data_IF_777603725664
#
_entry.id   IF_777603725664
#
_cell.length_a   1.000
_cell.length_b   1.000
_cell.length_c   1.000
_cell.angle_alpha   90.00
_cell.angle_beta   90.00
_cell.angle_gamma   90.00
#
_symmetry.space_group_name_H-M   'P 1'
#
loop_
_entity.id
_entity.type
_entity.pdbx_description
1 polymer ?
#
# COMPACT_ATOMS: atom_id res chain seq x y z
N UNK A 1 -16.75 -21.83 -13.70
CA UNK A 1 -17.28 -20.84 -13.71
C UNK A 1 -18.32 -20.25 -12.25
N UNK A 2 -17.60 -19.24 -11.33
CA UNK A 2 -18.31 -18.75 -10.78
C UNK A 2 -19.64 -17.71 -11.15
N UNK A 3 -20.84 -17.55 -10.56
CA UNK A 3 -21.67 -16.76 -10.72
C UNK A 3 -22.21 -15.62 -9.74
N UNK A 4 -22.44 -14.76 -10.06
CA UNK A 4 -23.24 -13.46 -9.05
C UNK A 4 -24.23 -14.31 -8.33
N UNK A 5 -24.60 -13.93 -6.93
CA UNK A 5 -25.81 -13.68 -6.32
C UNK A 5 -26.93 -13.69 -6.69
N UNK A 6 -27.30 -13.17 -8.04
CA UNK A 6 -28.17 -12.25 -8.63
C UNK A 6 -28.71 -12.90 -10.00
N UNK A 7 -27.56 -13.86 -10.49
CA UNK A 7 -28.20 -14.52 -11.27
C UNK A 7 -29.06 -16.20 -11.18
N UNK A 8 -30.17 -15.84 -12.11
CA UNK A 8 -31.23 -16.87 -11.92
C UNK A 8 -30.77 -18.60 -12.26
N UNK A 9 -30.93 -19.17 -11.61
CA UNK A 9 -30.65 -20.65 -12.38
C UNK A 9 -30.90 -20.81 -13.78
N UNK A 10 -31.73 -20.58 -14.25
CA UNK A 10 -31.95 -20.59 -16.02
C UNK A 10 -30.64 -20.47 -16.48
N UNK A 11 -30.68 -18.86 -16.38
CA UNK A 11 -29.72 -18.27 -17.24
C UNK A 11 -28.10 -19.24 -16.97
N UNK A 12 -28.13 -19.39 -15.52
CA UNK A 12 -27.12 -20.49 -14.92
C UNK A 12 -26.57 -21.78 -16.04
N UNK A 13 -27.44 -22.70 -16.06
CA UNK A 13 -27.77 -23.55 -16.45
C UNK A 13 -27.52 -23.36 -18.36
N UNK A 14 -27.96 -21.88 -18.92
CA UNK A 14 -27.84 -21.82 -20.46
C UNK A 14 -26.34 -21.60 -20.71
N UNK A 15 -25.71 -20.98 -20.16
CA UNK A 15 -24.17 -20.65 -19.62
C UNK A 15 -23.55 -22.02 -19.69
N UNK A 16 -23.89 -22.37 -18.88
CA UNK A 16 -22.98 -23.91 -18.49
C UNK A 16 -22.98 -25.11 -19.65
N UNK A 17 -24.44 -24.53 -20.00
CA UNK A 17 -24.39 -25.74 -21.74
C UNK A 17 -23.69 -24.97 -22.59
N UNK A 18 -23.54 -23.70 -22.63
CA UNK A 18 -22.99 -23.06 -24.01
C UNK A 18 -21.40 -23.20 -23.89
N UNK A 19 -21.35 -22.62 -22.63
CA UNK A 19 -19.30 -22.90 -22.31
C UNK A 19 -18.66 -24.20 -22.28
N UNK A 20 -19.87 -25.09 -21.14
CA UNK A 20 -19.25 -26.62 -21.33
C UNK A 20 -18.35 -26.39 -19.58
N UNK A 21 -18.38 -25.43 -19.03
CA UNK A 21 -17.52 -25.54 -17.89
C UNK A 21 -18.64 -25.57 -16.60
N UNK A 22 -17.57 -26.30 -15.71
CA UNK A 22 -18.19 -26.98 -14.73
C UNK A 22 -18.72 -25.38 -13.60
N UNK A 23 -19.81 -25.14 -12.98
CA UNK A 23 -20.06 -24.36 -11.99
C UNK A 23 -19.74 -24.81 -10.60
N UNK A 24 -18.81 -23.68 -10.07
CA UNK A 24 -18.08 -24.19 -8.53
C UNK A 24 -18.36 -22.45 -7.86
N UNK A 25 -18.62 -22.69 -6.57
CA UNK A 25 -18.76 -21.64 -5.67
C UNK A 25 -17.48 -20.94 -5.04
N UNK A 26 -16.18 -21.59 -5.14
CA UNK A 26 -14.90 -20.49 -4.66
C UNK A 26 -13.96 -21.91 -5.55
N UNK A 27 -12.95 -21.04 -5.93
CA UNK A 27 -11.79 -21.18 -7.09
C UNK A 27 -10.64 -21.49 -5.85
N UNK A 28 -9.52 -21.80 -5.90
CA UNK A 28 -8.47 -21.72 -5.48
C UNK A 28 -7.28 -21.48 -6.90
N UNK A 29 -6.63 -20.29 -7.17
CA UNK A 29 -5.48 -19.47 -7.83
C UNK A 29 -4.56 -19.00 -7.24
N UNK A 30 -3.33 -19.47 -7.89
CA UNK A 30 -2.24 -19.74 -7.13
C UNK A 30 -2.38 -19.44 -5.77
N UNK A 31 -2.59 -20.53 -4.94
CA UNK A 31 -2.79 -20.49 -3.41
C UNK A 31 -4.35 -18.85 -3.08
N UNK A 32 -4.63 -17.87 -3.39
CA UNK A 32 -5.79 -17.30 -3.76
C UNK A 32 -7.13 -17.96 -3.59
N UNK A 33 -7.75 -18.19 -2.90
CA UNK A 33 -9.12 -18.36 -2.82
C UNK A 33 -10.25 -17.12 -3.22
N UNK A 34 -10.46 -16.91 -4.62
CA UNK A 34 -11.28 -16.25 -5.32
C UNK A 34 -12.69 -17.17 -4.74
N UNK A 35 -13.55 -16.08 -3.96
CA UNK A 35 -15.05 -15.96 -3.86
C UNK A 35 -15.79 -14.92 -4.16
N UNK A 36 -16.97 -15.13 -4.35
CA UNK A 36 -17.96 -14.08 -4.49
C UNK A 36 -18.21 -13.55 -3.34
N UNK A 37 -17.75 -14.14 -2.11
CA UNK A 37 -18.11 -13.14 -1.00
C UNK A 37 -17.14 -12.91 -0.43
N UNK A 38 -17.29 -11.82 0.83
CA UNK A 38 -15.92 -11.38 1.81
C UNK A 38 -15.13 -12.92 2.49
N UNK A 39 -14.18 -13.06 1.96
CA UNK A 39 -13.05 -13.80 2.99
C UNK A 39 -13.42 -13.52 4.28
N UNK A 40 -13.34 -14.83 5.18
CA UNK A 40 -12.95 -14.79 6.81
C UNK A 40 -11.81 -15.21 7.11
N UNK A 41 -11.94 -15.25 8.21
CA UNK A 41 -10.64 -15.27 9.53
C UNK A 41 -10.42 -17.06 8.70
N UNK A 42 -10.97 -17.88 8.84
CA UNK A 42 -11.22 -19.32 8.52
C UNK A 42 -10.63 -19.71 7.30
N UNK A 43 -10.97 -18.90 6.22
CA UNK A 43 -9.91 -19.25 4.81
C UNK A 43 -8.75 -19.05 4.83
N UNK A 44 -8.37 -18.09 5.89
CA UNK A 44 -6.27 -17.68 6.09
C UNK A 44 -6.07 -18.19 6.88
N UNK A 45 -6.75 -19.33 7.94
CA UNK A 45 -6.33 -20.60 8.84
C UNK A 45 -4.80 -20.82 8.24
N UNK A 46 -5.11 -21.51 6.90
CA UNK A 46 -3.71 -22.41 6.36
C UNK A 46 -2.39 -21.72 6.61
N UNK A 47 -2.55 -20.30 6.81
CA UNK A 47 -1.14 -19.94 6.73
C UNK A 47 -1.14 -19.97 8.17
N UNK A 48 -1.23 -19.78 9.43
CA UNK A 48 -1.48 -19.61 10.07
C UNK A 48 -0.83 -21.12 10.82
N UNK A 49 -1.81 -22.14 10.30
CA UNK A 49 -1.22 -23.77 9.96
C UNK A 49 0.20 -24.12 9.87
N UNK A 50 0.75 -23.64 8.61
CA UNK A 50 1.69 -23.63 8.06
C UNK A 50 2.48 -22.65 8.95
N UNK A 51 2.84 -21.44 9.35
CA UNK A 51 3.57 -21.35 10.43
C UNK A 51 3.75 -22.00 11.68
N UNK A 52 2.72 -22.78 12.54
CA UNK A 52 3.14 -23.63 13.47
C UNK A 52 3.70 -24.88 13.00
N UNK A 53 2.86 -25.49 11.51
CA UNK A 53 4.39 -26.79 11.13
C UNK A 53 5.48 -26.30 11.14
N UNK A 54 5.86 -25.42 10.76
CA UNK A 54 7.43 -24.76 10.31
C UNK A 54 8.12 -24.87 12.01
N UNK A 55 7.16 -23.90 12.66
CA UNK A 55 7.43 -23.88 14.22
C UNK A 55 7.95 -25.12 15.29
N UNK A 56 6.95 -25.98 15.35
CA UNK A 56 6.93 -27.82 15.45
C UNK A 56 8.35 -28.39 14.50
N UNK A 57 8.92 -28.17 13.68
CA UNK A 57 9.61 -28.54 12.91
C UNK A 57 10.84 -28.59 13.80
N UNK A 58 11.32 -27.17 14.03
CA UNK A 58 12.22 -26.15 13.95
C UNK A 58 12.64 -26.74 15.89
N UNK A 59 13.92 -27.41 16.02
CA UNK A 59 14.81 -27.59 17.23
C UNK A 59 14.87 -26.32 18.22
N UNK A 60 13.68 -25.38 18.34
CA UNK A 60 13.57 -24.27 19.01
C UNK A 60 15.38 -23.77 20.14
N UNK A 61 15.07 -25.28 20.47
CA UNK A 61 16.25 -25.43 21.91
C UNK A 61 17.70 -25.36 21.15
N UNK A 62 17.97 -25.83 20.50
CA UNK A 62 19.21 -25.94 19.26
C UNK A 62 19.27 -24.31 19.39
N UNK A 63 18.66 -23.90 18.54
CA UNK A 63 18.49 -22.19 17.76
C UNK A 63 18.85 -21.25 19.02
N UNK A 64 20.18 -20.52 19.02
CA UNK A 64 20.59 -19.03 19.62
C UNK A 64 19.83 -18.04 18.78
N UNK A 65 19.49 -17.19 20.17
CA UNK A 65 18.43 -15.88 19.82
C UNK A 65 18.35 -15.79 18.46
N UNK A 66 19.90 -15.48 17.75
CA UNK A 66 20.11 -14.51 16.59
C UNK A 66 19.41 -16.09 15.47
N UNK A 67 19.83 -17.20 15.83
CA UNK A 67 18.98 -18.13 14.70
C UNK A 67 17.17 -18.15 14.43
N UNK A 68 17.02 -17.85 15.55
CA UNK A 68 15.62 -17.77 16.12
C UNK A 68 14.89 -16.48 15.36
N UNK A 69 15.60 -15.26 15.23
CA UNK A 69 15.45 -13.88 14.74
C UNK A 69 15.40 -14.39 13.28
N UNK A 70 16.81 -14.76 12.74
CA UNK A 70 16.51 -14.96 11.53
C UNK A 70 15.66 -16.08 10.53
N UNK A 71 15.25 -16.83 11.32
CA UNK A 71 14.45 -17.83 10.88
C UNK A 71 12.52 -17.26 10.71
N UNK A 72 12.38 -16.59 11.65
CA UNK A 72 11.18 -15.57 12.30
C UNK A 72 11.20 -14.42 10.80
N UNK A 73 12.39 -13.93 10.56
CA UNK A 73 12.71 -13.31 9.63
C UNK A 73 12.44 -13.19 8.02
N UNK A 74 13.04 -14.14 7.98
CA UNK A 74 13.48 -15.24 6.32
C UNK A 74 11.95 -15.98 5.94
N UNK A 75 11.77 -16.60 6.97
CA UNK A 75 10.22 -17.95 6.76
C UNK A 75 9.10 -17.15 7.24
N UNK A 76 9.11 -16.60 8.47
CA UNK A 76 7.24 -16.86 9.06
C UNK A 76 6.69 -15.34 8.60
N UNK A 77 7.65 -14.11 8.73
CA UNK A 77 7.29 -12.95 7.84
C UNK A 77 7.09 -13.14 6.71
N UNK A 78 7.52 -13.90 6.24
CA UNK A 78 7.38 -14.22 4.40
C UNK A 78 6.22 -14.65 4.03
N UNK A 79 6.07 -15.83 4.72
CA UNK A 79 4.86 -16.66 4.48
C UNK A 79 3.24 -15.58 4.26
N UNK A 80 2.56 -14.45 5.16
CA UNK A 80 1.57 -13.64 4.50
C UNK A 80 1.77 -12.70 3.46
N UNK A 81 3.06 -12.59 3.12
CA UNK A 81 3.58 -11.79 2.24
C UNK A 81 2.66 -11.47 0.79
N UNK A 82 2.45 -13.08 0.15
CA UNK A 82 1.69 -12.66 -0.99
C UNK A 82 0.22 -12.82 -0.92
N UNK A 83 -0.31 -13.08 0.23
CA UNK A 83 -1.96 -12.74 0.42
C UNK A 83 -2.08 -11.49 1.15
N UNK A 84 -1.15 -10.90 1.55
CA UNK A 84 -1.49 -9.72 2.03
C UNK A 84 -1.49 -8.70 1.18
N UNK A 85 -0.43 -8.68 0.12
CA UNK A 85 -0.13 -8.18 -1.03
C UNK A 85 -1.74 -8.03 -1.96
N UNK A 86 -2.50 -8.86 -2.29
CA UNK A 86 -3.13 -9.50 -2.97
C UNK A 86 -4.94 -9.77 -2.63
N UNK A 87 -4.64 -9.53 -1.15
CA UNK A 87 -6.48 -9.98 -0.16
C UNK A 87 -6.35 -9.48 0.79
N UNK A 88 -7.14 -8.75 1.24
CA UNK A 88 -7.78 -8.02 1.92
C UNK A 88 -8.03 -9.39 3.38
N UNK A 89 -6.37 -9.64 3.65
CA UNK A 89 -6.23 -10.74 5.16
C UNK A 89 -6.80 -9.66 6.31
N UNK A 90 -7.86 -10.85 7.03
CA UNK A 90 -7.92 -9.88 8.06
C UNK A 90 -6.94 -9.78 9.40
N UNK A 91 -6.95 -8.50 10.19
CA UNK A 91 -5.94 -8.24 10.83
C UNK A 91 -6.14 -9.31 12.08
N UNK A 92 -6.50 -9.90 12.40
CA UNK A 92 -6.83 -11.12 13.57
C UNK A 92 -5.47 -11.96 12.91
N UNK A 93 -5.85 -12.70 11.55
CA UNK A 93 -4.66 -13.52 11.09
C UNK A 93 -3.30 -13.02 11.30
N UNK A 94 -3.10 -11.56 10.68
CA UNK A 94 -1.44 -10.69 10.75
C UNK A 94 -1.23 -11.35 12.38
N UNK A 95 -2.38 -10.63 13.21
CA UNK A 95 -1.74 -10.29 14.97
C UNK A 95 -1.57 -11.82 15.35
N UNK A 96 -2.11 -12.93 15.16
CA UNK A 96 -1.74 -14.46 15.08
C UNK A 96 -0.59 -14.70 14.87
N UNK A 97 0.14 -14.48 13.55
CA UNK A 97 1.25 -14.64 12.99
C UNK A 97 2.22 -13.86 14.26
N UNK A 98 1.92 -13.09 14.24
CA UNK A 98 2.92 -12.14 15.08
C UNK A 98 2.91 -12.49 16.67
N UNK A 99 1.99 -12.99 17.02
CA UNK A 99 1.99 -13.88 18.44
C UNK A 99 2.79 -15.21 18.03
N UNK A 100 2.87 -15.82 17.22
CA UNK A 100 3.22 -17.34 17.30
C UNK A 100 4.83 -16.64 16.60
N UNK A 101 5.52 -15.98 16.28
CA UNK A 101 6.79 -15.45 15.83
C UNK A 101 7.12 -14.76 17.56
N UNK A 102 6.45 -14.02 18.28
CA UNK A 102 7.28 -13.51 19.11
C UNK A 102 7.18 -14.93 20.58
N UNK A 103 6.23 -15.63 20.77
CA UNK A 103 6.26 -16.77 20.76
C UNK A 103 7.92 -17.83 20.85
N UNK A 104 7.33 -18.09 19.15
CA UNK A 104 9.23 -18.34 18.78
C UNK A 104 10.37 -18.26 19.72
N UNK A 105 10.40 -16.86 19.67
CA UNK A 105 11.62 -15.79 19.82
C UNK A 105 11.66 -16.46 21.44
N UNK A 106 10.82 -15.81 22.19
CA UNK A 106 10.76 -15.83 23.62
C UNK A 106 10.31 -16.52 24.53
N UNK A 107 9.88 -17.66 24.00
CA UNK A 107 9.28 -18.87 24.82
C UNK A 107 10.63 -20.19 24.78
N UNK A 108 10.98 -20.71 26.04
CA UNK A 108 11.71 -21.30 26.15
C UNK A 108 11.23 -22.97 26.73
N UNK A 109 10.30 -23.91 26.27
CA UNK A 109 9.43 -25.11 26.75
C UNK A 109 8.25 -24.49 26.96
N UNK A 110 7.48 -25.54 27.07
CA UNK A 110 6.34 -25.43 27.45
C UNK A 110 5.11 -23.77 27.83
N UNK A 111 6.00 -23.19 26.47
CA UNK A 111 4.64 -22.21 26.22
C UNK A 111 4.83 -20.81 27.47
N UNK A 112 5.71 -20.86 28.13
CA UNK A 112 5.95 -19.94 29.49
C UNK A 112 7.50 -19.27 28.97
N UNK A 113 7.19 -18.06 28.82
CA UNK A 113 8.83 -16.96 28.58
C UNK A 113 8.31 -16.15 28.40
N UNK A 114 8.96 -14.97 29.04
CA UNK A 114 8.77 -13.69 29.40
C UNK A 114 9.40 -13.09 27.88
N UNK A 115 8.52 -12.03 27.48
CA UNK A 115 8.89 -11.20 26.33
C UNK A 115 9.55 -9.91 26.79
N UNK A 116 11.35 -10.15 26.60
CA UNK A 116 11.78 -8.97 26.93
C UNK A 116 11.68 -7.93 26.34
N UNK A 117 11.37 -7.41 25.18
CA UNK A 117 11.23 -6.56 24.30
C UNK A 117 9.82 -6.80 23.37
N UNK A 118 9.64 -5.18 23.40
CA UNK A 118 8.06 -4.80 22.59
C UNK A 118 8.63 -4.99 21.04
N UNK A 119 7.16 -6.17 20.76
CA UNK A 119 7.35 -6.57 19.33
C UNK A 119 7.77 -5.25 18.20
N UNK A 120 6.80 -3.87 17.91
CA UNK A 120 6.92 -2.85 17.55
C UNK A 120 8.24 -2.65 17.67
N UNK A 121 9.26 -2.63 18.82
CA UNK A 121 10.25 -2.15 18.92
C UNK A 121 11.54 -2.95 18.05
N UNK A 122 11.09 -4.15 18.42
CA UNK A 122 11.63 -5.47 17.68
C UNK A 122 11.79 -5.05 15.91
N UNK A 123 10.31 -4.60 15.72
CA UNK A 123 10.34 -4.18 14.18
C UNK A 123 10.85 -2.96 13.30
N UNK A 124 11.58 -1.99 14.58
CA UNK A 124 12.34 -1.30 14.06
C UNK A 124 13.49 -1.51 13.35
N UNK A 125 13.95 -0.15 12.61
CA UNK A 125 15.22 -0.52 11.67
C UNK A 125 16.60 -0.42 12.93
N UNK A 126 17.37 -1.00 12.42
CA UNK A 126 18.95 -1.83 13.51
C UNK A 126 19.54 0.36 14.23
N UNK A 127 19.41 0.80 13.14
CA UNK A 127 19.96 2.18 13.13
C UNK A 127 18.69 2.87 14.18
N UNK A 128 17.66 2.46 14.67
CA UNK A 128 16.53 2.89 15.72
C UNK A 128 16.85 1.90 16.93
N UNK A 129 17.84 1.28 17.12
CA UNK A 129 17.66 0.01 18.14
C UNK A 129 17.05 -1.47 17.79
N UNK A 130 16.18 -1.34 16.56
CA UNK A 130 15.40 -2.90 16.40
C UNK A 130 16.21 -3.66 15.94
N UNK A 131 14.89 -4.83 15.41
CA UNK A 131 16.44 -6.31 14.57
C UNK A 131 15.62 -6.46 13.75
N UNK A 132 15.03 -4.85 12.82
CA UNK A 132 14.29 -5.28 11.42
C UNK A 132 14.09 -6.13 10.81
N UNK A 133 12.94 -6.64 12.21
CA UNK A 133 11.53 -7.10 12.09
C UNK A 133 10.16 -6.55 11.35
N UNK A 134 8.91 -7.21 10.59
CA UNK A 134 8.15 -6.54 10.08
C UNK A 134 7.10 -7.03 10.95
N UNK A 135 6.48 -5.69 11.48
CA UNK A 135 4.84 -6.57 11.69
C UNK A 135 4.02 -6.62 10.70
N UNK A 136 3.32 -7.93 10.46
CA UNK A 136 2.50 -8.39 9.36
C UNK A 136 1.51 -7.38 9.02
N UNK A 137 0.69 -6.81 10.12
CA UNK A 137 -0.27 -5.56 10.25
C UNK A 137 0.18 -4.30 9.92
N UNK A 138 1.12 -3.74 10.31
CA UNK A 138 1.80 -2.85 9.52
C UNK A 138 2.75 -2.76 8.13
N UNK A 139 3.11 -3.78 7.94
CA UNK A 139 3.44 -4.05 6.22
C UNK A 139 2.65 -4.23 5.53
N UNK A 140 1.42 -4.65 5.59
CA UNK A 140 0.66 -5.32 4.41
C UNK A 140 0.23 -3.96 3.93
N UNK A 141 -0.25 -2.46 4.65
CA UNK A 141 -0.74 -1.59 3.03
C UNK A 141 0.71 -1.57 2.58
N UNK A 142 1.85 -1.27 2.81
CA UNK A 142 3.07 -0.95 2.34
C UNK A 142 3.37 -1.92 0.75
N UNK A 143 2.93 -3.05 1.25
CA UNK A 143 2.87 -4.16 -0.11
C UNK A 143 1.77 -4.00 -1.06
N UNK A 144 1.03 -3.19 -1.17
CA UNK A 144 -0.10 -2.83 -1.75
C UNK A 144 0.18 -1.49 -2.93
N UNK A 145 1.18 -0.96 -2.16
CA UNK A 145 1.97 0.49 -3.03
C UNK A 145 2.40 -0.25 -4.27
N UNK A 146 3.00 -1.27 -4.44
CA UNK A 146 3.33 -1.70 -6.13
C UNK A 146 1.89 -2.35 -6.82
N UNK A 147 1.20 -2.35 -6.23
CA UNK A 147 -0.16 -2.81 -6.96
C UNK A 147 -0.75 -1.68 -7.83
N UNK A 148 -0.82 -0.44 -6.32
CA UNK A 148 -1.17 0.88 -6.50
C UNK A 148 -0.37 1.50 -7.88
N UNK A 149 1.01 1.71 -7.64
CA UNK A 149 2.07 2.16 -8.40
C UNK A 149 1.72 1.83 -10.19
N UNK A 150 1.74 0.00 -10.40
CA UNK A 150 1.38 -0.39 -11.85
C UNK A 150 -0.11 -0.15 -12.54
N UNK A 151 -1.41 0.36 -11.21
CA UNK A 151 -2.65 0.85 -11.39
C UNK A 151 -2.20 1.76 -12.30
N UNK A 152 -1.69 2.82 -11.94
CA UNK A 152 -1.28 4.51 -11.86
C UNK A 152 -0.56 4.13 -13.69
N UNK A 153 0.29 3.53 -14.04
CA UNK A 153 1.15 3.58 -14.74
C UNK A 153 0.25 2.88 -16.11
N UNK A 154 -0.46 2.13 -15.74
CA UNK A 154 -0.87 1.06 -17.17
C UNK A 154 -2.36 1.34 -17.43
N UNK A 155 -2.94 2.59 -17.94
CA UNK A 155 -4.00 2.56 -17.75
C UNK A 155 -4.94 2.14 -18.77
N UNK A 156 -4.29 1.34 -20.02
CA UNK A 156 -5.35 0.28 -20.52
C UNK A 156 -5.13 -0.74 -20.10
N UNK A 157 -4.70 -1.27 -19.09
CA UNK A 157 -5.16 -2.67 -18.67
C UNK A 157 -6.42 -2.76 -18.04
N UNK A 158 -6.85 -4.27 -17.91
CA UNK A 158 -8.01 -4.76 -17.67
C UNK A 158 -8.49 -4.37 -16.30
N UNK A 159 -7.69 -4.07 -15.53
CA UNK A 159 -8.21 -3.76 -14.06
C UNK A 159 -8.43 -2.65 -14.25
N UNK A 160 -7.36 -1.59 -14.81
CA UNK A 160 -7.96 -0.23 -14.77
C UNK A 160 -9.50 0.20 -15.50
N UNK A 161 -9.36 -0.41 -16.60
CA UNK A 161 -11.14 -0.18 -17.19
C UNK A 161 -12.01 -0.37 -16.77
N UNK A 162 -12.02 -1.45 -15.71
CA UNK A 162 -12.99 -2.30 -15.12
C UNK A 162 -13.17 -1.31 -13.81
N UNK A 163 -12.41 -0.77 -13.07
CA UNK A 163 -12.36 -0.01 -12.29
C UNK A 163 -12.77 1.79 -12.25
N UNK A 164 -11.91 1.59 -13.44
CA UNK A 164 -12.81 3.31 -14.18
C UNK A 164 -14.05 3.06 -14.53
N UNK A 165 -14.50 2.21 -15.15
CA UNK A 165 -16.02 2.19 -15.67
C UNK A 165 -16.65 2.13 -14.67
N UNK A 166 -16.62 2.02 -13.36
CA UNK A 166 -17.02 1.25 -12.08
C UNK A 166 -17.14 2.94 -11.03
N UNK A 167 -15.90 3.43 -10.82
CA UNK A 167 -15.57 3.85 -9.90
C UNK A 167 -15.41 5.49 -10.36
N UNK A 168 -14.92 5.47 -11.94
CA UNK A 168 -14.75 7.18 -12.57
C UNK A 168 -13.11 6.86 -12.60
N UNK A 169 -13.14 7.97 -12.94
CA UNK A 169 -11.19 8.19 -13.88
C UNK A 169 -10.43 8.95 -12.43
N UNK A 170 -11.38 9.74 -11.64
CA UNK A 170 -10.03 10.19 -10.45
C UNK A 170 -9.86 9.02 -9.86
N UNK A 171 -9.07 7.82 -9.88
CA UNK A 171 -8.97 6.80 -8.94
C UNK A 171 -7.60 7.09 -8.30
N UNK A 172 -6.69 7.99 -8.25
CA UNK A 172 -5.89 8.43 -8.02
C UNK A 172 -5.95 9.00 -6.46
N UNK A 173 -6.90 9.99 -6.56
CA UNK A 173 -7.16 10.20 -5.51
C UNK A 173 -8.38 9.22 -4.38
N UNK A 174 -7.66 9.34 -3.18
CA UNK A 174 -8.17 8.19 -2.25
C UNK A 174 -9.45 8.76 -2.15
N UNK A 175 -10.43 8.13 -2.62
CA UNK A 175 -11.97 8.87 -2.23
C UNK A 175 -12.83 7.29 -1.12
N UNK A 176 -12.90 7.52 0.19
CA UNK A 176 -14.00 6.50 0.64
C UNK A 176 -15.01 6.33 0.13
N UNK A 177 -15.57 5.28 0.13
CA UNK A 177 -16.86 4.73 -0.60
C UNK A 177 -17.27 3.82 0.71
N UNK A 178 -18.45 4.11 0.43
CA UNK A 178 -19.17 2.99 1.71
C UNK A 178 -19.50 1.36 1.28
N UNK A 179 -19.55 1.29 -0.41
CA UNK A 179 -19.12 0.09 -0.92
C UNK A 179 -18.40 -0.26 -2.22
N UNK A 180 -17.62 -0.19 -1.55
CA UNK A 180 -16.47 -0.76 -2.58
C UNK A 180 -15.91 -2.08 -2.33
N UNK A 181 -15.34 -2.42 -3.65
CA UNK A 181 -15.01 -4.16 -4.15
C UNK A 181 -13.71 -4.15 -3.24
N UNK A 182 -13.47 -5.04 -3.13
CA UNK A 182 -12.08 -5.82 -1.69
C UNK A 182 -11.13 -5.27 -2.76
N UNK A 183 -11.05 -5.30 -4.42
CA UNK A 183 -10.16 -4.70 -5.30
C UNK A 183 -9.52 -3.21 -5.14
N UNK A 184 -10.82 -2.37 -5.14
CA UNK A 184 -10.65 -0.96 -5.26
C UNK A 184 -10.45 -0.94 -3.41
N UNK A 185 -10.83 -1.39 -2.10
CA UNK A 185 -10.00 -0.97 -1.43
C UNK A 185 -8.39 -1.57 -1.16
N UNK A 186 -7.80 -2.68 -1.47
CA UNK A 186 -6.93 -2.96 -1.75
C UNK A 186 -6.30 -1.93 -2.33
N UNK A 187 -6.33 -1.23 -3.45
CA UNK A 187 -5.76 -0.37 -4.33
C UNK A 187 -6.13 1.24 -3.47
N UNK A 188 -6.82 1.37 -2.74
CA UNK A 188 -6.63 2.73 -2.24
C UNK A 188 -6.01 2.79 -0.74
N UNK A 189 -5.85 1.26 -0.34
CA UNK A 189 -4.52 1.44 0.67
C UNK A 189 -3.53 1.31 0.04
N UNK A 190 -3.14 0.84 -0.82
CA UNK A 190 -1.67 1.17 -1.38
C UNK A 190 -1.45 2.25 -2.19
N UNK A 191 -2.59 3.11 -2.59
CA UNK A 191 -2.23 4.78 -3.33
C UNK A 191 -1.92 5.60 -1.72
N UNK A 192 -3.04 5.16 -1.07
CA UNK A 192 -2.42 6.32 0.53
C UNK A 192 -0.95 5.78 1.03
N UNK A 193 -0.13 4.72 0.59
CA UNK A 193 1.20 4.59 1.32
C UNK A 193 2.00 4.81 -0.12
N UNK A 194 1.48 5.27 -0.92
CA UNK A 194 2.13 5.07 -2.55
C UNK A 194 2.57 7.41 -2.74
N UNK A 195 1.72 8.16 -1.87
CA UNK A 195 1.47 9.03 -1.90
C UNK A 195 2.89 9.61 -1.18
N UNK A 196 3.62 9.16 -0.14
CA UNK A 196 4.72 10.06 0.28
C UNK A 196 6.04 9.46 -0.93
N UNK A 197 6.44 8.63 -1.71
CA UNK A 197 7.38 8.19 -2.44
C UNK A 197 7.19 8.43 -3.62
N UNK A 198 6.46 9.25 -4.01
CA UNK A 198 6.00 10.00 -5.31
C UNK A 198 6.01 11.51 -5.23
N UNK A 199 6.83 11.78 -6.87
CA UNK A 199 6.46 12.86 -6.90
C UNK A 199 5.44 13.14 -8.38
N UNK A 200 5.16 14.73 -8.67
CA UNK A 200 4.60 14.83 -10.04
C UNK A 200 5.52 15.84 -10.73
N UNK A 201 6.02 15.37 -11.53
CA UNK A 201 6.65 15.76 -13.10
C UNK A 201 4.92 16.68 -13.37
N UNK A 202 4.84 17.71 -13.73
CA UNK A 202 4.15 18.80 -13.96
C UNK A 202 4.49 19.29 -15.80
N UNK A 203 2.99 19.20 -16.19
CA UNK A 203 2.75 19.65 -17.92
C UNK A 203 1.34 20.43 -17.58
N UNK A 204 0.39 20.44 -16.91
CA UNK A 204 -0.59 21.25 -16.81
C UNK A 204 -0.94 22.03 -15.81
N UNK A 205 -0.62 20.88 -14.70
CA UNK A 205 -1.35 21.09 -13.20
C UNK A 205 -2.21 21.07 -12.80
N UNK A 206 -3.57 20.13 -13.78
CA UNK A 206 -5.27 20.24 -13.49
C UNK A 206 -5.27 18.74 -12.71
N UNK A 207 -4.24 17.98 -12.30
CA UNK A 207 -4.28 16.54 -11.44
C UNK A 207 -3.89 17.06 -10.16
N UNK A 208 -3.00 18.08 -9.87
CA UNK A 208 -1.63 18.11 -9.06
C UNK A 208 -2.79 19.59 -7.70
N UNK A 209 -2.82 18.62 -6.44
CA UNK A 209 -2.97 19.59 -5.63
C UNK A 209 -2.02 20.35 -4.74
N UNK A 210 -2.02 21.75 -5.00
CA UNK A 210 -0.78 22.74 -4.80
C UNK A 210 -0.66 22.18 -2.89
N UNK A 211 -0.92 21.35 -2.40
CA UNK A 211 -0.86 21.82 -0.75
C UNK A 211 -0.49 19.79 -0.54
N UNK A 212 -1.34 18.97 -1.21
CA UNK A 212 -1.63 17.82 -0.69
C UNK A 212 -0.78 16.77 -1.26
N UNK A 213 0.11 17.11 -2.58
CA UNK A 213 0.84 16.26 -3.14
C UNK A 213 2.22 16.54 -3.27
N UNK A 214 3.04 15.94 -3.49
CA UNK A 214 4.69 16.19 -3.68
C UNK A 214 4.83 16.77 -4.96
N UNK A 215 4.97 17.83 -5.46
CA UNK A 215 5.19 18.50 -6.73
C UNK A 215 6.66 19.26 -6.12
N UNK A 216 6.88 19.66 -5.65
CA UNK A 216 8.28 20.34 -4.72
C UNK A 216 8.84 19.46 -3.78
N UNK A 217 10.22 19.74 -4.29
CA UNK A 217 11.06 18.88 -3.61
C UNK A 217 10.81 17.45 -2.82
N UNK A 218 10.53 16.87 -1.89
CA UNK A 218 10.65 15.56 -1.59
C UNK A 218 9.20 15.28 -0.53
N UNK A 219 8.81 16.59 -0.14
CA UNK A 219 7.36 16.51 0.85
C UNK A 219 6.30 17.52 0.22
N UNK A 220 5.10 17.35 0.33
CA UNK A 220 4.18 17.99 0.80
C UNK A 220 4.10 19.42 1.38
N UNK A 221 3.33 20.22 0.98
CA UNK A 221 3.43 21.72 1.61
C UNK A 221 2.68 21.50 2.96
N UNK A 222 2.14 20.96 2.80
CA UNK A 222 0.90 20.43 4.48
C UNK A 222 1.85 20.12 5.34
N UNK A 223 2.91 19.58 4.67
CA UNK A 223 3.61 18.82 6.17
C UNK A 223 5.35 19.76 6.47
N UNK A 224 4.92 20.74 5.51
CA UNK A 224 5.92 21.41 6.18
C UNK A 224 6.03 22.61 7.40
N UNK A 225 7.06 22.45 8.00
CA UNK A 225 6.82 22.65 9.14
C UNK A 225 6.69 24.20 9.57
N UNK A 226 7.38 25.14 8.83
CA UNK A 226 7.31 26.09 8.58
C UNK A 226 6.26 26.68 7.32
N UNK A 227 5.20 26.08 6.83
CA UNK A 227 4.33 26.21 5.76
C UNK A 227 3.13 26.35 6.73
N UNK A 228 2.63 27.68 6.57
CA UNK A 228 1.10 27.67 7.17
C UNK A 228 0.17 27.46 6.23
N UNK A 229 -1.10 26.62 6.32
CA UNK A 229 -1.85 26.38 5.22
C UNK A 229 -3.18 27.88 5.71
N UNK A 230 -3.84 29.02 4.92
CA UNK A 230 -4.44 30.23 5.26
C UNK A 230 -5.68 29.13 5.17
N UNK A 231 -6.52 29.35 6.25
CA UNK A 231 -8.50 28.28 6.38
C UNK A 231 -9.05 28.53 5.66
N UNK A 232 -9.09 29.25 4.69
CA UNK A 232 -10.19 29.66 3.72
C UNK A 232 -9.68 29.18 2.43
N UNK A 233 -8.40 28.75 1.97
CA UNK A 233 -7.71 28.55 0.65
C UNK A 233 -8.73 26.94 0.16
N UNK A 234 -9.38 27.20 -0.56
CA UNK A 234 -10.16 26.59 -1.08
C UNK A 234 -8.49 25.36 -1.57
N UNK A 235 -9.38 24.36 -2.45
CA UNK A 235 -8.03 23.68 -2.90
C UNK A 235 -7.21 23.69 -4.19
N UNK A 236 -6.46 24.46 -4.44
CA UNK A 236 -5.88 25.17 -5.10
C UNK A 236 -4.98 23.96 -6.41
N UNK A 237 -5.60 23.85 -7.94
CA UNK A 237 -4.74 22.87 -8.72
C UNK A 237 -3.72 24.08 -8.90
N UNK A 238 -2.27 23.24 -9.20
CA UNK A 238 -1.28 23.62 -9.92
C UNK A 238 -1.38 24.44 -11.14
N UNK A 239 -2.54 24.01 -11.49
CA UNK A 239 -2.35 24.62 -13.00
C UNK A 239 -2.91 26.31 -12.73
N UNK A 240 -3.36 26.94 -11.64
CA UNK A 240 -3.69 28.03 -10.91
C UNK A 240 -2.78 28.61 -11.90
N UNK A 241 -1.86 28.22 -11.28
CA UNK A 241 0.00 29.02 -11.45
C UNK A 241 0.65 28.82 -12.65
N UNK A 242 0.37 28.33 -13.46
CA UNK A 242 0.51 27.83 -14.92
C UNK A 242 -0.09 28.57 -15.95
N UNK A 243 0.64 29.46 -16.73
CA UNK A 243 0.08 29.92 -17.94
C UNK A 243 0.71 29.64 -19.42
N UNK A 244 0.21 29.19 -20.19
CA UNK A 244 1.22 29.24 -21.58
C UNK A 244 2.32 28.69 -21.17
N UNK A 245 2.08 27.26 -20.28
CA UNK A 245 3.22 26.47 -20.49
C UNK A 245 4.89 26.84 -19.71
N UNK A 246 4.02 28.09 -18.97
CA UNK A 246 5.01 28.92 -18.26
C UNK A 246 4.60 29.46 -16.93
N UNK A 247 5.64 29.52 -15.93
CA UNK A 247 4.74 30.08 -14.44
C UNK A 247 4.02 31.45 -14.43
N UNK A 248 3.19 31.62 -13.72
CA UNK A 248 2.91 32.98 -13.37
C UNK A 248 3.45 33.26 -12.33
N UNK A 249 4.45 34.05 -12.39
CA UNK A 249 5.61 34.60 -10.91
C UNK A 249 4.48 35.70 -10.21
N UNK A 250 3.91 36.46 -10.79
CA UNK A 250 2.40 37.53 -10.52
C UNK A 250 1.50 36.80 -9.38
N UNK A 251 0.77 35.79 -9.54
CA UNK A 251 0.33 35.09 -8.57
C UNK A 251 0.75 34.48 -8.11
N UNK A 252 2.11 34.05 -8.24
CA UNK A 252 2.99 33.12 -7.31
C UNK A 252 3.23 34.15 -5.95
N UNK A 253 3.63 35.07 -6.47
CA UNK A 253 4.21 36.25 -5.12
C UNK A 253 3.09 36.42 -4.54
N UNK A 254 1.70 36.59 -4.71
CA UNK A 254 0.57 36.93 -4.43
C UNK A 254 -0.04 35.72 -3.18
N UNK A 255 0.44 34.28 -3.66
CA UNK A 255 0.08 33.66 -3.10
C UNK A 255 1.41 32.22 -1.99
N UNK A 256 2.61 32.69 -2.19
CA UNK A 256 3.64 32.37 -1.49
C UNK A 256 4.90 33.38 -1.67
N UNK A 257 5.68 32.65 -0.20
CA UNK A 257 6.59 34.06 -0.16
C UNK A 257 8.37 33.39 -1.19
N UNK A 258 8.55 34.84 -0.81
CA UNK A 258 9.71 35.33 -2.73
C UNK A 258 10.68 33.77 -2.43
N UNK A 259 10.92 33.04 -1.16
CA UNK A 259 11.71 32.04 -1.35
C UNK A 259 11.51 30.77 -1.81
N UNK A 260 10.37 30.65 -1.81
CA UNK A 260 9.47 29.95 -2.00
C UNK A 260 9.13 29.82 -3.65
N UNK A 261 8.81 30.53 -4.67
CA UNK A 261 8.56 31.30 -5.48
C UNK A 261 9.78 30.88 -6.45
N UNK A 262 10.72 30.85 -5.53
CA UNK A 262 12.09 30.95 -6.99
C UNK A 262 12.78 29.39 -6.80
N UNK A 263 12.08 28.86 -5.70
CA UNK A 263 12.26 27.09 -5.62
C UNK A 263 11.19 26.56 -6.92
N UNK A 264 9.71 27.00 -6.97
CA UNK A 264 8.89 26.92 -7.69
C UNK A 264 9.49 27.22 -9.04
N UNK A 265 9.77 28.39 -9.22
CA UNK A 265 10.33 29.00 -10.86
C UNK A 265 11.54 27.96 -11.90
N UNK A 266 11.86 27.53 -10.61
CA UNK A 266 13.30 26.47 -10.58
C UNK A 266 12.66 25.23 -11.34
N UNK A 267 11.23 24.71 -10.98
CA UNK A 267 10.57 23.26 -11.78
C UNK A 267 10.84 23.53 -12.89
N UNK A 268 10.60 22.69 -14.10
CA UNK A 268 10.56 22.95 -15.18
C UNK A 268 9.37 22.11 -15.37
N UNK A 269 8.59 23.10 -15.96
CA UNK A 269 7.22 22.28 -16.49
C UNK A 269 7.22 22.10 -18.15
N UNK A 270 7.41 20.38 -17.99
CA UNK A 270 7.60 19.27 -19.38
C UNK A 270 6.26 19.97 -20.43
N UNK A 271 6.76 20.15 -21.86
CA UNK A 271 6.05 20.47 -22.62
C UNK A 271 5.84 19.14 -23.69
N UNK A 272 6.59 18.02 -23.30
CA UNK A 272 6.35 16.84 -24.15
C UNK A 272 5.02 15.72 -23.53
N UNK A 273 4.20 16.11 -23.15
CA UNK A 273 2.90 15.46 -22.50
C UNK A 273 1.71 16.18 -22.55
N UNK A 274 0.56 15.60 -22.78
CA UNK A 274 -1.00 15.80 -22.67
C UNK A 274 -0.65 15.66 -20.77
N UNK A 275 -0.43 15.02 -20.08
CA UNK A 275 -0.95 14.96 -18.72
C UNK A 275 0.39 14.60 -18.34
N UNK A 276 0.08 15.31 -16.68
CA UNK A 276 0.60 15.57 -15.61
C UNK A 276 0.90 14.02 -15.53
N UNK A 277 2.50 13.86 -14.78
CA UNK A 277 3.05 12.16 -14.32
C UNK A 277 3.46 12.08 -13.20
N UNK A 278 3.02 11.03 -12.53
CA UNK A 278 3.96 10.73 -11.55
C UNK A 278 5.03 9.96 -11.35
N UNK A 279 6.32 10.49 -10.68
CA UNK A 279 7.77 9.70 -10.42
C UNK A 279 8.09 9.19 -9.42
N UNK A 280 9.03 8.32 -9.26
CA UNK A 280 9.34 8.05 -7.46
C UNK A 280 10.56 9.26 -7.09
N UNK A 281 10.41 9.28 -5.89
CA UNK A 281 11.43 10.70 -5.40
C UNK A 281 12.90 9.77 -4.95
N UNK A 282 12.46 8.11 -4.80
CA UNK A 282 13.80 7.03 -4.23
C UNK A 282 14.09 6.40 -5.03
N UNK A 283 14.05 6.33 -6.63
CA UNK A 283 14.85 5.50 -7.45
C UNK A 283 15.78 4.44 -7.24
N UNK A 284 16.77 5.02 -6.58
CA UNK A 284 18.18 4.90 -6.31
C UNK A 284 18.62 3.81 -4.90
N UNK A 285 17.67 4.03 -4.15
CA UNK A 285 18.28 2.81 -3.07
C UNK A 285 17.93 1.74 -3.15
N UNK A 286 17.69 0.80 -4.14
CA UNK A 286 17.85 -0.85 -4.26
C UNK A 286 16.41 -1.31 -3.48
N UNK A 287 15.63 -0.61 -3.12
CA UNK A 287 14.68 -1.00 -2.41
C UNK A 287 13.31 -1.35 -3.42
N UNK A 288 12.62 -2.40 -3.11
CA UNK A 288 10.98 -2.14 -4.29
C UNK A 288 10.00 -0.98 -3.36
N UNK A 289 9.47 -1.03 -4.40
CA UNK A 289 8.12 0.21 -4.39
C UNK A 289 7.66 0.14 -2.35
N UNK A 290 7.45 -1.67 -2.13
CA UNK A 290 6.93 -1.20 -0.85
C UNK A 290 7.37 -1.66 0.49
N UNK A 291 8.77 -1.66 -0.18
CA UNK A 291 9.99 -1.48 1.06
C UNK A 291 10.44 0.29 1.25
N UNK A 292 10.04 0.95 0.37
CA UNK A 292 10.10 2.48 0.11
C UNK A 292 8.81 2.99 0.68
N UNK A 293 7.66 2.91 0.51
CA UNK A 293 6.70 2.73 0.98
C UNK A 293 6.60 2.45 2.68
N UNK A 294 6.97 1.00 2.83
CA UNK A 294 6.99 0.65 4.70
C UNK A 294 7.94 1.46 5.29
N UNK A 295 8.95 1.91 4.04
CA UNK A 295 10.23 2.59 5.00
C UNK A 295 9.62 4.29 5.64
N UNK A 296 8.90 4.79 4.93
CA UNK A 296 8.24 6.16 4.86
C UNK A 296 6.73 6.01 5.55
N UNK A 297 6.41 4.91 6.22
CA UNK A 297 5.33 4.69 7.26
C UNK A 297 6.03 4.73 8.67
N UNK A 298 6.93 4.03 8.61
CA UNK A 298 7.66 3.94 9.89
C UNK A 298 8.52 5.33 10.22
N UNK A 299 8.56 5.80 9.19
CA UNK A 299 9.38 7.33 9.48
C UNK A 299 8.24 8.43 10.44
N UNK A 300 7.31 8.27 9.41
CA UNK A 300 5.77 9.53 9.55
C UNK A 300 5.52 8.68 11.31
N UNK A 301 5.42 7.48 11.80
CA UNK A 301 5.03 6.75 12.90
C UNK A 301 6.37 7.65 13.93
N UNK A 302 7.27 7.77 13.94
CA UNK A 302 8.47 8.07 15.03
C UNK A 302 8.34 10.04 15.33
N UNK A 303 7.25 10.74 13.81
CA UNK A 303 7.14 11.92 14.57
C UNK A 303 6.10 12.91 15.21
N UNK A 304 5.08 11.67 15.64
CA UNK A 304 3.77 11.73 16.25
C UNK A 304 4.47 10.93 17.64
#
# INVERSE_FOLDING_TARGET
MLFGKHIGRKKKNNIKRFIGFKTIKELNYLGLKIALRRLKYEDYQFIIENALKKLNQWASKLLSLAGKLTLVKTVLLALPTFHASHSLVPKRVLEDLDIACKNFIWCKNNGKGMHYVNWLDMCKPINCGGRNLHSNNLKTPSLRARLAWRFIQNKDSLLNNMLASKYGDNMDKVVGRRCSSSTYKLLNEGLKMLKPIVKWSLVNGDSVDVYKDIWILDKSLDKWPTFVIPHDSNPALVSKFIQNGSWNVELLMESFGRDLVNLITQIMITQEGEEDRMELIHQKYGLSIGGLAYKESIAVSQDD
#
